data_IF_923676610058
#
_entry.id   IF_923676610058
#
_cell.length_a   1.000
_cell.length_b   1.000
_cell.length_c   1.000
_cell.angle_alpha   90.00
_cell.angle_beta   90.00
_cell.angle_gamma   90.00
#
_symmetry.space_group_name_H-M   'P 1'
#
loop_
_entity.id
_entity.type
_entity.pdbx_description
1 polymer ?
#
# COMPACT_ATOMS: atom_id res chain seq x y z
N UNK A 1 3.75 8.04 18.08
CA UNK A 1 2.64 8.01 17.22
C UNK A 1 2.93 8.54 15.74
N UNK A 2 3.22 10.04 15.96
CA UNK A 2 3.02 10.58 14.56
C UNK A 2 3.91 9.84 13.30
N UNK A 3 5.44 9.04 13.69
CA UNK A 3 6.00 8.31 12.92
C UNK A 3 5.39 7.00 12.03
N UNK A 4 4.55 6.15 12.84
CA UNK A 4 3.15 5.08 12.81
C UNK A 4 2.66 5.47 11.60
N UNK A 5 1.75 6.32 11.67
CA UNK A 5 0.96 6.77 10.96
C UNK A 5 1.54 7.69 9.99
N UNK A 6 2.80 8.37 9.97
CA UNK A 6 3.53 8.99 8.55
C UNK A 6 3.26 7.93 8.03
N UNK A 7 4.60 6.83 8.00
CA UNK A 7 4.86 5.31 7.49
C UNK A 7 3.92 4.66 6.84
N UNK A 8 2.70 4.96 7.51
CA UNK A 8 1.73 3.79 7.25
C UNK A 8 0.57 4.89 6.28
N UNK A 9 0.74 6.17 6.29
CA UNK A 9 0.06 6.65 5.52
C UNK A 9 1.04 7.17 4.07
N UNK A 10 2.24 6.91 4.08
CA UNK A 10 3.16 6.74 3.07
C UNK A 10 3.10 6.02 1.86
N UNK A 11 3.08 4.52 2.77
CA UNK A 11 2.77 2.96 2.02
C UNK A 11 1.66 3.26 1.49
N UNK A 12 0.59 3.57 2.19
CA UNK A 12 -0.87 4.01 1.51
C UNK A 12 -0.91 4.28 0.04
N UNK A 13 -0.32 5.78 -0.01
CA UNK A 13 0.33 6.25 -1.15
C UNK A 13 0.92 6.09 -2.09
N UNK A 14 1.77 5.28 -1.71
CA UNK A 14 2.74 4.64 -2.69
C UNK A 14 1.81 3.34 -3.65
N UNK A 15 1.15 2.77 -2.95
CA UNK A 15 0.18 1.60 -2.97
C UNK A 15 -0.99 2.39 -4.35
N UNK A 16 -1.69 3.51 -3.92
CA UNK A 16 -2.50 4.30 -4.47
C UNK A 16 -1.88 4.98 -5.98
N UNK A 17 -0.39 5.36 -5.75
CA UNK A 17 0.01 5.85 -6.71
C UNK A 17 0.46 4.57 -7.79
N UNK A 18 0.76 3.92 -7.35
CA UNK A 18 1.33 2.60 -8.40
C UNK A 18 -0.10 2.20 -8.79
N UNK A 19 -1.17 2.24 -8.50
CA UNK A 19 -2.43 1.65 -8.75
C UNK A 19 -3.05 2.61 -9.98
N UNK A 20 -2.43 3.86 -9.54
CA UNK A 20 -3.01 4.82 -10.65
C UNK A 20 -1.96 4.92 -11.80
N UNK A 21 -1.04 4.37 -11.69
CA UNK A 21 0.05 4.56 -12.62
C UNK A 21 0.05 3.09 -13.73
N UNK A 22 -0.37 2.25 -13.19
CA UNK A 22 -0.74 0.64 -13.82
C UNK A 22 -2.08 0.98 -14.39
N UNK A 23 -3.32 1.80 -14.02
CA UNK A 23 -4.66 1.82 -14.38
C UNK A 23 -4.29 2.53 -15.64
N UNK A 24 -3.39 3.39 -16.22
CA UNK A 24 -3.68 4.44 -17.55
C UNK A 24 -2.95 2.86 -18.90
N UNK A 25 -1.86 2.84 -18.24
CA UNK A 25 -1.76 1.60 -19.19
C UNK A 25 -2.29 0.39 -19.14
N UNK A 26 -3.31 -0.22 -18.34
CA UNK A 26 -4.23 -1.13 -18.73
C UNK A 26 -5.43 -0.72 -18.94
N UNK A 27 -5.79 0.26 -19.06
CA UNK A 27 -6.78 1.21 -19.99
C UNK A 27 -6.73 1.02 -21.43
N UNK A 28 -5.41 1.33 -21.92
CA UNK A 28 -5.03 1.48 -23.38
C UNK A 28 -5.31 -0.09 -23.30
N UNK A 29 -4.76 -0.76 -22.71
CA UNK A 29 -4.81 -1.84 -23.33
C UNK A 29 -6.23 -2.61 -23.63
N UNK A 30 -7.00 -2.34 -22.39
CA UNK A 30 -8.88 -2.95 -22.25
C UNK A 30 -9.18 -1.84 -23.61
N UNK A 31 -8.80 -0.97 -24.42
CA UNK A 31 -9.19 -0.62 -25.63
C UNK A 31 -9.12 -1.16 -26.59
N UNK A 32 -7.63 -1.57 -26.82
CA UNK A 32 -7.38 -2.70 -28.31
C UNK A 32 -7.82 -3.74 -28.11
N UNK A 33 -8.10 -4.38 -27.00
CA UNK A 33 -9.01 -5.69 -26.31
C UNK A 33 -10.45 -5.40 -27.28
N UNK A 34 -11.07 -4.38 -26.83
CA UNK A 34 -12.72 -3.96 -27.47
C UNK A 34 -12.31 -3.67 -28.69
N UNK A 35 -11.28 -3.20 -29.23
CA UNK A 35 -10.88 -2.59 -30.52
C UNK A 35 -11.34 -3.96 -30.90
N UNK A 36 -10.83 -5.12 -30.84
CA UNK A 36 -10.69 -6.75 -31.29
C UNK A 36 -11.82 -7.24 -31.36
N UNK A 37 -12.46 -6.89 -30.53
CA UNK A 37 -13.70 -7.18 -30.20
C UNK A 37 -14.79 -6.63 -31.31
N UNK A 38 -14.82 -5.97 -32.29
CA UNK A 38 -15.49 -5.34 -33.00
C UNK A 38 -16.35 -4.12 -32.63
N UNK A 39 -15.92 -3.08 -31.75
CA UNK A 39 -16.20 -1.99 -31.55
C UNK A 39 -14.98 -0.80 -31.79
N UNK A 40 -15.97 0.03 -32.65
CA UNK A 40 -14.92 1.08 -33.47
C UNK A 40 -15.37 2.58 -33.04
N UNK A 41 -15.98 2.85 -32.16
CA UNK A 41 -16.05 4.56 -31.58
C UNK A 41 -15.58 4.63 -30.58
N UNK A 42 -14.78 5.95 -30.68
CA UNK A 42 -14.52 6.49 -29.15
C UNK A 42 -13.26 5.95 -28.47
N UNK A 43 -12.31 5.58 -28.96
CA UNK A 43 -10.97 5.65 -28.34
C UNK A 43 -10.04 6.29 -28.56
N UNK A 44 -10.16 7.08 -27.42
CA UNK A 44 -9.25 8.22 -27.26
C UNK A 44 -8.61 7.56 -25.82
N UNK A 45 -7.28 7.16 -25.61
CA UNK A 45 -6.65 7.80 -24.11
C UNK A 45 -5.72 9.07 -24.23
N UNK A 46 -5.80 9.64 -23.54
CA UNK A 46 -4.78 10.30 -22.98
C UNK A 46 -4.25 9.78 -21.97
N UNK A 47 -3.08 9.00 -21.84
CA UNK A 47 -1.71 8.83 -21.05
C UNK A 47 -1.06 9.59 -20.23
N UNK A 48 -1.60 10.32 -19.05
CA UNK A 48 -0.84 11.17 -18.29
C UNK A 48 0.35 10.66 -17.47
N UNK A 49 1.31 11.28 -17.20
CA UNK A 49 2.43 11.56 -16.30
C UNK A 49 2.58 11.62 -15.07
N UNK A 50 1.55 12.39 -14.56
CA UNK A 50 1.58 12.70 -13.12
C UNK A 50 1.48 12.01 -11.92
N UNK A 51 0.30 10.20 -12.65
CA UNK A 51 0.40 9.68 -11.29
C UNK A 51 2.01 8.85 -10.93
N UNK A 52 2.65 8.85 -11.95
CA UNK A 52 4.21 8.38 -11.68
C UNK A 52 5.32 9.77 -11.51
N UNK A 53 4.98 10.47 -11.61
CA UNK A 53 5.56 11.20 -10.63
C UNK A 53 5.45 11.66 -9.59
N UNK A 54 4.03 11.62 -8.70
CA UNK A 54 3.56 11.62 -7.62
C UNK A 54 4.18 10.26 -6.97
N UNK A 55 4.33 8.68 -7.68
CA UNK A 55 5.04 7.58 -7.14
C UNK A 55 6.15 8.01 -6.69
N UNK A 56 7.03 8.55 -7.32
CA UNK A 56 8.26 8.96 -7.16
C UNK A 56 8.72 10.05 -6.09
N UNK A 57 7.63 11.24 -6.27
CA UNK A 57 7.89 11.92 -4.84
C UNK A 57 7.51 11.15 -3.43
N UNK A 58 6.43 10.65 -3.93
CA UNK A 58 6.40 9.80 -2.42
C UNK A 58 7.45 8.55 -2.09
N UNK A 59 8.22 8.20 -2.69
CA UNK A 59 8.60 6.90 -2.81
C UNK A 59 10.19 8.17 -2.54
N UNK A 60 10.42 9.00 -3.00
CA UNK A 60 11.53 10.03 -2.44
C UNK A 60 11.38 10.39 -0.64
N UNK A 61 10.03 10.80 -1.08
CA UNK A 61 9.83 10.96 0.98
C UNK A 61 10.16 10.07 1.72
N UNK A 62 9.57 8.83 1.52
CA UNK A 62 9.55 7.57 1.91
C UNK A 62 11.30 7.04 2.74
N UNK A 63 12.03 7.05 1.48
CA UNK A 63 13.80 6.62 0.97
C UNK A 63 14.28 7.85 2.46
N UNK A 64 13.97 8.74 2.19
CA UNK A 64 14.66 10.15 2.66
C UNK A 64 14.15 9.79 4.23
N UNK A 65 13.03 9.73 4.38
CA UNK A 65 12.09 9.56 5.74
C UNK A 65 12.92 7.94 6.24
N UNK A 66 13.49 7.24 5.86
CA UNK A 66 13.54 5.95 6.72
C UNK A 66 15.27 6.11 6.52
N UNK A 67 16.42 7.33 5.67
CA UNK A 67 17.49 7.32 5.65
C UNK A 67 17.73 7.92 6.94
N UNK A 68 17.04 9.31 6.99
CA UNK A 68 17.29 10.63 8.16
C UNK A 68 16.86 9.36 9.77
N UNK A 69 15.95 8.77 10.04
CA UNK A 69 16.13 7.86 11.09
C UNK A 69 16.69 7.04 11.33
N UNK A 70 17.29 6.25 10.57
CA UNK A 70 18.44 5.56 10.28
C UNK A 70 19.55 5.66 10.95
N UNK A 71 19.61 7.19 10.20
CA UNK A 71 21.14 7.89 10.69
C UNK A 71 21.20 8.71 12.49
N UNK A 72 19.88 8.95 12.85
CA UNK A 72 19.50 9.33 14.02
C UNK A 72 19.45 7.94 14.89
N UNK A 73 18.97 6.85 14.65
CA UNK A 73 19.20 5.44 15.67
C UNK A 73 20.98 4.98 15.56
N UNK A 74 21.67 5.29 14.33
CA UNK A 74 23.32 4.64 14.60
C UNK A 74 23.60 5.68 15.26
N UNK A 75 23.34 6.93 15.85
CA UNK A 75 24.06 7.92 17.06
C UNK A 75 23.39 7.29 18.26
N UNK A 76 22.36 6.28 18.89
CA UNK A 76 22.16 6.23 20.21
C UNK A 76 22.96 4.73 20.25
N UNK A 77 23.33 4.70 21.57
CA UNK A 77 24.46 3.73 21.85
C UNK A 77 23.24 2.71 22.40
N UNK A 78 22.39 2.93 22.83
CA UNK A 78 21.59 1.47 23.52
C UNK A 78 20.53 1.19 22.59
N UNK A 79 20.06 0.76 21.24
CA UNK A 79 19.71 0.49 20.61
C UNK A 79 20.45 -0.11 19.35
N UNK A 80 19.65 -1.65 19.39
CA UNK A 80 19.88 -2.53 18.16
C UNK A 80 19.30 -1.72 17.00
N UNK A 81 20.77 -2.09 16.16
CA UNK A 81 20.13 -1.11 14.54
C UNK A 81 20.07 -2.46 14.53
N UNK A 82 19.98 -3.77 14.24
CA UNK A 82 19.88 -5.00 13.50
C UNK A 82 18.16 -5.09 13.50
N UNK A 83 17.61 -4.51 14.46
CA UNK A 83 15.88 -4.82 14.32
C UNK A 83 15.25 -3.16 13.84
N UNK A 84 15.62 -2.50 12.90
CA UNK A 84 15.64 -1.65 12.03
C UNK A 84 14.92 -1.84 11.08
N UNK A 85 13.71 -1.72 10.76
CA UNK A 85 12.38 -2.59 9.84
C UNK A 85 12.91 -1.24 9.02
N UNK A 86 11.95 -0.35 9.43
CA UNK A 86 11.41 1.20 8.99
C UNK A 86 11.37 2.12 10.19
N UNK A 87 11.31 3.54 9.68
CA UNK A 87 10.98 4.43 10.75
C UNK A 87 9.94 4.37 11.32
N UNK A 88 9.00 3.76 11.35
CA UNK A 88 7.88 3.25 12.00
C UNK A 88 8.12 2.45 13.54
N UNK A 89 9.31 1.94 13.43
CA UNK A 89 9.87 1.51 14.76
C UNK A 89 10.62 2.38 15.67
N UNK A 90 9.90 1.95 16.96
CA UNK A 90 10.89 2.90 17.99
C UNK A 90 11.36 1.76 18.96
N UNK A 91 12.75 1.02 17.88
CA UNK A 91 13.56 0.34 18.70
C UNK A 91 13.98 0.84 19.70
N UNK A 92 13.87 1.68 20.54
CA UNK A 92 14.46 2.26 21.98
C UNK A 92 13.72 1.63 23.26
N UNK A 93 12.09 1.30 23.00
CA UNK A 93 11.10 1.07 23.55
C UNK A 93 10.93 -0.05 23.31
N UNK A 94 10.85 -1.21 24.68
CA UNK A 94 10.58 -2.30 24.21
C UNK A 94 9.42 -2.81 24.64
N UNK A 95 8.57 -1.82 24.72
CA UNK A 95 6.87 -2.01 25.06
C UNK A 95 6.52 -1.68 23.62
N UNK A 96 7.06 -0.76 22.71
CA UNK A 96 6.50 -0.23 21.50
C UNK A 96 7.17 -1.37 20.64
N UNK A 97 7.99 -2.33 21.03
CA UNK A 97 8.57 -3.55 20.12
C UNK A 97 7.16 -4.37 20.44
N UNK A 98 7.25 -4.75 21.32
CA UNK A 98 6.12 -6.12 22.08
C UNK A 98 4.49 -5.35 21.01
N UNK A 99 4.43 -3.81 21.28
CA UNK A 99 2.95 -3.69 20.61
C UNK A 99 2.94 -3.53 19.01
N UNK A 100 4.39 -3.43 18.45
CA UNK A 100 4.60 -3.54 16.80
C UNK A 100 4.28 -5.36 16.48
N UNK A 101 5.24 -6.37 17.23
CA UNK A 101 4.81 -7.44 17.01
C UNK A 101 3.35 -8.21 16.90
N UNK A 102 2.58 -7.36 18.00
CA UNK A 102 1.20 -7.83 18.37
C UNK A 102 0.46 -7.45 17.27
N UNK A 103 0.10 -6.03 16.94
CA UNK A 103 -0.05 -5.26 15.54
C UNK A 103 0.02 -6.14 14.42
N UNK A 104 1.61 -6.26 14.20
CA UNK A 104 1.89 -6.79 12.82
C UNK A 104 1.08 -8.51 12.83
N UNK A 105 1.26 -9.18 13.88
CA UNK A 105 0.17 -10.58 13.72
C UNK A 105 -1.60 -9.78 13.54
N UNK A 106 -1.76 -8.85 14.15
CA UNK A 106 -3.68 -9.03 14.31
C UNK A 106 -3.35 -8.50 12.59
N UNK A 107 -2.61 -7.32 12.25
CA UNK A 107 -2.53 -6.53 10.70
C UNK A 107 -2.50 -8.13 9.74
N UNK A 108 -1.69 -8.97 9.75
CA UNK A 108 -1.51 -10.23 8.82
C UNK A 108 -2.60 -11.05 8.55
N UNK A 109 -3.26 -11.47 10.01
CA UNK A 109 -4.61 -12.48 9.85
C UNK A 109 -5.71 -11.76 9.21
N UNK A 110 -6.10 -10.06 9.69
CA UNK A 110 -6.90 -9.45 8.94
C UNK A 110 -6.78 -9.28 7.92
N UNK A 111 -5.56 -8.93 6.90
CA UNK A 111 -5.36 -9.04 5.71
C UNK A 111 -5.50 -10.73 4.97
N UNK A 112 -5.60 -11.73 5.48
CA UNK A 112 -5.33 -12.98 5.08
C UNK A 112 -7.17 -12.79 4.98
N UNK A 113 -8.06 -12.44 6.14
CA UNK A 113 -9.28 -12.37 6.01
C UNK A 113 -9.60 -11.81 4.94
N UNK A 114 -9.27 -10.63 4.26
CA UNK A 114 -9.71 -9.85 3.49
C UNK A 114 -9.59 -9.91 2.16
N UNK A 115 -8.22 -10.60 2.10
CA UNK A 115 -7.54 -11.93 0.97
C UNK A 115 -8.66 -12.57 0.13
N UNK A 116 -9.25 -13.56 1.20
CA UNK A 116 -9.81 -14.39 0.92
C UNK A 116 -11.49 -13.66 0.43
N UNK A 117 -12.18 -12.58 0.77
CA UNK A 117 -13.26 -11.83 0.76
C UNK A 117 -12.96 -11.45 -0.68
N UNK A 118 -11.97 -10.57 -0.62
CA UNK A 118 -11.57 -9.92 -2.18
C UNK A 118 -11.17 -10.87 -2.95
N UNK A 119 -10.70 -11.86 -3.29
CA UNK A 119 -10.21 -12.45 -4.31
C UNK A 119 -11.39 -13.56 -4.25
N UNK A 120 -12.38 -13.79 -3.34
CA UNK A 120 -13.69 -14.81 -3.71
C UNK A 120 -14.58 -14.11 -4.29
N UNK A 121 -14.56 -12.34 -3.90
CA UNK A 121 -15.55 -11.78 -5.29
C UNK A 121 -15.52 -11.53 -6.37
N UNK A 122 -13.98 -12.08 -7.12
CA UNK A 122 -13.89 -12.46 -8.51
C UNK A 122 -14.73 -13.50 -9.16
N UNK A 123 -15.21 -14.81 -8.66
CA UNK A 123 -16.28 -15.85 -9.15
C UNK A 123 -17.89 -15.22 -8.89
N UNK A 124 -18.16 -13.92 -7.99
CA UNK A 124 -19.29 -13.91 -8.32
C UNK A 124 -19.35 -12.90 -9.47
N UNK A 125 -18.52 -12.40 -9.80
CA UNK A 125 -18.81 -10.79 -10.51
C UNK A 125 -17.87 -10.91 -11.99
N UNK A 126 -17.80 -12.02 -12.36
CA UNK A 126 -16.44 -11.94 -13.55
C UNK A 126 -16.81 -10.94 -14.96
N UNK A 127 -18.21 -10.53 -15.58
CA UNK A 127 -17.84 -9.77 -16.24
C UNK A 127 -17.80 -8.40 -15.94
N UNK A 128 -17.87 -7.80 -14.47
CA UNK A 128 -17.07 -6.61 -14.12
C UNK A 128 -16.45 -6.50 -14.04
N UNK A 129 -15.93 -7.55 -14.19
CA UNK A 129 -13.85 -7.40 -14.25
C UNK A 129 -13.71 -7.57 -15.75
N UNK A 130 -14.33 -8.24 -17.03
CA UNK A 130 -13.84 -7.36 -18.07
C UNK A 130 -14.65 -6.62 -18.27
N UNK A 131 -15.34 -5.86 -17.96
CA UNK A 131 -15.89 -4.58 -18.56
C UNK A 131 -15.16 -3.74 -17.90
N UNK A 132 -14.63 -3.56 -16.34
CA UNK A 132 -14.11 -2.56 -15.29
C UNK A 132 -12.74 -3.17 -14.58
N UNK A 133 -11.72 -2.91 -15.63
CA UNK A 133 -9.94 -3.05 -15.10
C UNK A 133 -10.06 -1.92 -13.98
N UNK A 134 -10.45 -0.91 -13.97
CA UNK A 134 -10.52 -0.02 -12.66
C UNK A 134 -10.37 -1.26 -11.48
N UNK A 135 -11.39 -2.21 -11.31
CA UNK A 135 -11.97 -2.75 -10.23
C UNK A 135 -10.83 -4.06 -9.77
N UNK A 136 -10.48 -4.89 -10.71
CA UNK A 136 -8.94 -5.73 -9.93
C UNK A 136 -8.21 -5.16 -9.93
N UNK A 137 -7.70 -3.85 -10.50
CA UNK A 137 -6.64 -3.54 -10.11
C UNK A 137 -6.52 -2.47 -8.73
N UNK A 138 -7.47 -1.84 -8.31
CA UNK A 138 -7.89 -1.48 -7.12
C UNK A 138 -8.36 -2.81 -5.89
N UNK A 139 -9.17 -3.51 -6.70
CA UNK A 139 -9.18 -4.71 -5.48
C UNK A 139 -7.96 -5.32 -5.44
N UNK A 140 -6.69 -5.58 -6.03
CA UNK A 140 -5.90 -6.11 -5.73
C UNK A 140 -4.81 -4.72 -4.95
N UNK A 141 -5.00 -3.85 -5.24
CA UNK A 141 -4.29 -3.38 -4.48
C UNK A 141 -4.96 -2.46 -3.25
N UNK A 142 -5.92 -2.82 -3.15
CA UNK A 142 -6.64 -2.35 -1.65
C UNK A 142 -6.31 -3.76 -0.41
N UNK A 143 -5.85 -4.70 -1.09
CA UNK A 143 -5.10 -5.73 0.16
C UNK A 143 -4.14 -5.38 0.78
N UNK A 144 -3.14 -4.97 0.33
CA UNK A 144 -1.84 -4.71 1.27
C UNK A 144 -2.17 -3.16 1.77
N UNK A 145 -3.35 -2.12 1.58
CA UNK A 145 -3.95 -1.31 2.08
C UNK A 145 -4.46 -1.54 3.34
N UNK A 146 -5.38 -2.37 3.10
CA UNK A 146 -6.30 -3.10 4.49
C UNK A 146 -5.45 -3.51 5.57
N UNK A 147 -3.86 -4.22 5.40
CA UNK A 147 -3.29 -4.67 6.05
C UNK A 147 -2.36 -3.45 7.15
N UNK A 148 -2.40 -2.51 6.15
CA UNK A 148 -1.46 -0.88 6.90
C UNK A 148 -2.59 -0.44 7.63
N UNK A 149 -3.98 -0.44 6.99
CA UNK A 149 -4.69 0.40 8.08
C UNK A 149 -5.32 -1.01 9.39
N UNK A 150 -5.52 -1.63 9.22
CA UNK A 150 -5.63 -2.92 10.47
C UNK A 150 -4.18 -2.63 11.40
N UNK A 151 -3.07 -2.46 10.83
CA UNK A 151 -2.07 -2.68 11.85
C UNK A 151 -1.62 -1.56 12.21
N UNK A 152 -2.06 0.29 11.45
CA UNK A 152 -2.11 1.35 12.69
C UNK A 152 -3.14 1.77 13.29
N UNK A 153 -4.44 0.99 13.26
CA UNK A 153 -5.37 0.84 14.48
C UNK A 153 -5.23 0.09 15.65
N UNK A 154 -4.52 -1.14 15.37
CA UNK A 154 -4.03 -2.18 16.02
C UNK A 154 -2.65 -2.01 16.99
N UNK A 155 -2.04 -1.19 16.41
CA UNK A 155 -1.08 -0.70 16.93
C UNK A 155 -1.40 0.44 18.13
N UNK A 156 -2.49 1.49 17.56
CA UNK A 156 -2.69 2.41 18.30
C UNK A 156 -3.73 1.76 19.86
N UNK A 157 -4.53 1.15 19.74
CA UNK A 157 -5.24 0.53 20.32
C UNK A 157 -4.37 -0.59 21.43
N UNK A 158 -3.28 -1.32 21.19
CA UNK A 158 -1.94 -1.63 22.25
C UNK A 158 -1.45 -1.12 22.90
N UNK A 159 -1.32 0.83 22.28
CA UNK A 159 -0.32 1.87 23.36
C UNK A 159 -1.54 2.46 24.04
N UNK A 160 -3.09 2.71 23.70
CA UNK A 160 -3.68 2.96 24.91
C UNK A 160 -4.23 2.13 26.03
N UNK A 161 -3.62 0.77 25.55
CA UNK A 161 -4.14 -0.21 26.68
C UNK A 161 -2.51 -0.39 27.78
#
# INVERSE_FOLDING_TARGET
MNHVFLSVTLRILLFISLAMMVFDFLRVEQQFTLMNRGYTEGFSVQVTSWPGSLMLIVLFLFVVGNVVYFLRLRKNKNTDIRDFITFEYDSTDERAIANTRKAVSYAFSGLLIYSFFMIGSFMFIPNYFLDHIWYPLFATASIPISGLIIYAISFTALQRA
#
